data_IF_654972660074
#
_entry.id   IF_654972660074
#
_cell.length_a   1.000
_cell.length_b   1.000
_cell.length_c   1.000
_cell.angle_alpha   90.00
_cell.angle_beta   90.00
_cell.angle_gamma   90.00
#
_symmetry.space_group_name_H-M   'P 1'
#
loop_
_entity.id
_entity.type
_entity.pdbx_description
1 polymer ?
#
# COMPACT_ATOMS: atom_id res chain seq x y z
N UNK A 1 -14.90 11.47 -4.32
CA UNK A 1 -14.76 13.20 -4.29
C UNK A 1 -15.35 13.78 -3.21
N UNK A 2 -15.32 14.59 -2.39
CA UNK A 2 -16.06 15.47 -1.39
C UNK A 2 -16.94 16.53 -2.58
N UNK A 3 -17.71 17.31 -1.65
CA UNK A 3 -18.62 18.69 -2.65
C UNK A 3 -17.79 19.26 -3.43
N UNK A 4 -16.40 19.58 -3.43
CA UNK A 4 -15.41 20.74 -3.87
C UNK A 4 -14.38 20.14 -4.56
N UNK A 5 -14.80 18.67 -4.89
CA UNK A 5 -13.99 18.05 -6.30
C UNK A 5 -13.00 17.41 -5.54
N UNK A 6 -12.46 17.84 -4.23
CA UNK A 6 -11.48 16.54 -3.67
C UNK A 6 -11.02 15.21 -3.74
N UNK A 7 -10.13 14.68 -4.03
CA UNK A 7 -10.17 13.39 -4.21
C UNK A 7 -10.16 12.96 -2.44
N UNK A 8 -10.66 12.12 -1.60
CA UNK A 8 -10.29 11.39 -0.68
C UNK A 8 -9.75 9.98 -0.45
N UNK A 9 -9.39 9.68 0.66
CA UNK A 9 -8.87 8.16 0.80
C UNK A 9 -8.75 7.15 -0.17
N UNK A 10 -10.41 7.11 -0.26
CA UNK A 10 -10.96 5.68 -1.26
C UNK A 10 -11.16 6.34 -2.69
N UNK A 11 -10.48 6.85 -3.41
CA UNK A 11 -10.91 7.10 -4.65
C UNK A 11 -8.75 7.07 -5.12
N UNK A 12 -8.18 7.34 -4.09
CA UNK A 12 -6.38 6.77 -4.30
C UNK A 12 -6.65 5.42 -4.16
N UNK A 13 -7.31 4.66 -3.00
CA UNK A 13 -7.27 3.42 -2.54
C UNK A 13 -8.24 2.44 -4.24
N UNK A 14 -9.25 3.04 -4.46
CA UNK A 14 -9.60 2.47 -6.11
C UNK A 14 -8.93 2.72 -7.27
N UNK A 15 -8.49 3.66 -7.53
CA UNK A 15 -7.37 4.17 -8.66
C UNK A 15 -5.95 2.48 -8.15
N UNK A 16 -5.68 1.72 -7.38
CA UNK A 16 -4.83 1.13 -7.00
C UNK A 16 -6.01 -0.63 -7.73
N UNK A 17 -6.72 -0.36 -6.56
CA UNK A 17 -7.70 -1.56 -6.40
C UNK A 17 -8.13 -2.14 -7.99
N UNK A 18 -8.96 -1.00 -8.90
CA UNK A 18 -9.13 -1.54 -10.14
C UNK A 18 -8.08 -1.45 -11.27
N UNK A 19 -7.01 -1.06 -10.66
CA UNK A 19 -5.61 -1.29 -11.73
C UNK A 19 -6.13 -2.20 -12.68
N UNK A 20 -5.57 -2.84 -14.33
CA UNK A 20 -5.63 -3.89 -15.01
C UNK A 20 -4.68 -4.82 -14.41
N UNK A 21 -3.60 -4.45 -13.99
CA UNK A 21 -2.50 -5.29 -13.01
C UNK A 21 -2.61 -5.29 -11.48
N UNK A 22 -2.87 -6.09 -10.89
CA UNK A 22 -2.43 -5.95 -9.06
C UNK A 22 -2.16 -6.90 -8.68
N UNK A 23 -1.25 -6.74 -7.94
CA UNK A 23 -0.86 -7.49 -6.55
C UNK A 23 -1.64 -7.38 -5.56
N UNK A 24 -2.41 -8.32 -4.86
CA UNK A 24 -3.48 -8.05 -3.33
C UNK A 24 -2.45 -9.08 -2.63
N UNK A 25 -2.96 -8.95 -1.34
CA UNK A 25 -2.43 -9.69 -0.27
C UNK A 25 -3.73 -10.23 0.17
N UNK A 26 -4.05 -11.43 0.57
CA UNK A 26 -4.49 -12.23 1.52
C UNK A 26 -4.03 -12.21 2.70
N UNK A 27 -4.33 -11.51 4.47
CA UNK A 27 -3.32 -11.77 5.44
C UNK A 27 -4.51 -12.70 6.22
N UNK A 28 -3.67 -13.66 7.44
CA UNK A 28 -4.59 -14.63 8.06
C UNK A 28 -4.68 -14.42 9.56
N UNK A 29 -3.73 -12.74 9.79
CA UNK A 29 -4.01 -12.13 11.34
C UNK A 29 -5.60 -11.72 11.54
N UNK A 30 -5.12 -11.04 12.89
CA UNK A 30 -6.73 -10.40 13.48
C UNK A 30 -7.49 -9.30 12.33
N UNK A 31 -7.14 -8.94 11.37
CA UNK A 31 -7.89 -8.02 10.46
C UNK A 31 -8.99 -9.02 9.77
N UNK A 32 -9.03 -10.17 9.61
CA UNK A 32 -9.85 -10.98 9.09
C UNK A 32 -10.51 -11.87 10.11
N UNK A 33 -10.04 -12.16 10.81
CA UNK A 33 -10.53 -12.87 11.91
C UNK A 33 -11.46 -11.73 12.52
N UNK A 34 -12.89 -11.88 12.89
CA UNK A 34 -14.18 -10.69 13.16
C UNK A 34 -13.55 -11.18 15.05
N UNK A 35 -12.46 -10.86 15.75
CA UNK A 35 -12.65 -10.96 16.86
C UNK A 35 -14.21 -9.82 17.50
N UNK A 36 -15.05 -10.30 18.34
CA UNK A 36 -15.82 -9.11 19.03
C UNK A 36 -14.86 -8.52 20.30
N UNK A 37 -15.01 -7.12 20.13
CA UNK A 37 -14.40 -6.38 20.89
C UNK A 37 -14.06 -6.18 22.37
N UNK A 38 -14.66 -7.80 22.88
CA UNK A 38 -14.19 -7.83 24.04
C UNK A 38 -13.46 -9.70 24.35
N UNK A 39 -13.33 -9.85 22.92
CA UNK A 39 -12.81 -11.15 23.35
C UNK A 39 -10.89 -11.46 23.73
N UNK A 40 -11.18 -12.42 24.71
CA UNK A 40 -9.65 -12.61 25.22
C UNK A 40 -8.68 -12.48 24.33
N UNK A 41 -7.51 -12.30 24.68
CA UNK A 41 -6.20 -12.39 23.62
C UNK A 41 -5.99 -13.97 22.88
N UNK A 42 -5.93 -14.03 21.80
CA UNK A 42 -6.10 -15.40 21.00
C UNK A 42 -4.66 -15.45 20.20
N UNK A 43 -4.08 -16.58 19.92
CA UNK A 43 -3.05 -16.39 18.82
C UNK A 43 -3.59 -15.83 17.18
N UNK A 44 -2.76 -15.11 17.31
CA UNK A 44 -3.11 -14.22 15.74
C UNK A 44 -2.23 -15.09 14.69
N UNK A 45 -2.55 -15.39 13.50
CA UNK A 45 -2.06 -15.89 12.23
C UNK A 45 -1.08 -14.99 11.77
N UNK A 46 0.13 -15.08 12.06
CA UNK A 46 1.50 -13.83 10.94
C UNK A 46 1.59 -14.74 10.08
N UNK A 47 0.69 -14.63 9.01
CA UNK A 47 0.63 -15.53 7.43
C UNK A 47 0.15 -14.83 6.29
N UNK A 48 0.42 -14.87 5.56
CA UNK A 48 -0.43 -14.00 3.86
C UNK A 48 -0.08 -14.85 2.59
N UNK A 49 -0.92 -14.97 1.61
CA UNK A 49 -1.16 -15.00 0.29
C UNK A 49 -1.15 -14.22 -0.27
N UNK A 50 -0.31 -14.32 -1.14
CA UNK A 50 -0.35 -13.02 -2.41
C UNK A 50 -0.73 -13.63 -3.89
N UNK A 51 -1.58 -12.80 -4.68
CA UNK A 51 -2.35 -13.13 -5.75
C UNK A 51 -2.07 -12.37 -6.73
N UNK A 52 -1.39 -12.20 -8.04
CA UNK A 52 -1.40 -11.41 -8.74
C UNK A 52 -2.73 -11.50 -10.10
N UNK A 53 -3.61 -10.56 -9.81
CA UNK A 53 -4.45 -10.53 -11.12
C UNK A 53 -3.95 -9.81 -12.34
N UNK A 54 -4.14 -10.47 -13.83
CA UNK A 54 -3.96 -10.03 -14.65
C UNK A 54 -5.24 -10.00 -15.50
N UNK A 55 -6.23 -8.53 -15.76
CA UNK A 55 -6.98 -8.23 -16.58
C UNK A 55 -6.70 -7.69 -18.06
N UNK A 56 -5.60 -8.08 -18.43
CA UNK A 56 -5.13 -7.41 -19.60
C UNK A 56 -5.01 -8.95 -20.77
N UNK A 57 -5.08 -8.28 -21.61
CA UNK A 57 -5.42 -9.13 -23.28
C UNK A 57 -3.84 -10.14 -23.06
N UNK A 58 -2.79 -9.93 -22.38
CA UNK A 58 -1.16 -10.54 -22.45
C UNK A 58 -0.81 -10.65 -21.13
N UNK A 59 0.18 -12.09 -21.49
CA UNK A 59 0.44 -12.36 -19.96
C UNK A 59 1.49 -11.53 -19.43
N UNK A 60 1.21 -11.79 -17.53
CA UNK A 60 1.99 -10.56 -16.91
C UNK A 60 3.53 -11.87 -16.64
N UNK A 61 4.49 -11.60 -17.22
CA UNK A 61 5.82 -12.30 -16.66
C UNK A 61 6.70 -10.96 -15.90
N UNK A 62 6.85 -11.49 -14.76
CA UNK A 62 8.00 -11.07 -13.78
C UNK A 62 7.93 -11.32 -12.55
N UNK A 63 8.56 -10.46 -11.10
CA UNK A 63 8.76 -11.17 -9.92
C UNK A 63 8.14 -10.78 -9.14
N UNK A 64 7.45 -10.80 -8.34
CA UNK A 64 6.88 -10.75 -6.59
C UNK A 64 8.09 -10.50 -5.89
N UNK A 65 8.32 -9.33 -5.26
CA UNK A 65 9.26 -9.25 -3.99
C UNK A 65 8.29 -8.81 -3.11
N UNK A 66 8.95 -9.45 -1.99
CA UNK A 66 7.91 -9.18 -0.33
C UNK A 66 9.58 -8.98 0.76
N UNK A 67 8.82 -8.34 1.60
CA UNK A 67 10.18 -8.20 3.01
C UNK A 67 8.98 -8.39 3.84
N UNK A 68 9.83 -9.04 5.07
CA UNK A 68 8.55 -9.12 6.21
C UNK A 68 9.30 -7.85 7.43
N UNK A 69 9.12 -6.69 7.63
CA UNK A 69 9.83 -5.46 8.27
C UNK A 69 9.20 -5.40 9.54
N UNK A 70 10.27 -4.94 10.70
CA UNK A 70 9.93 -4.14 11.73
C UNK A 70 9.43 -2.38 11.60
N UNK A 71 8.95 -1.96 12.45
CA UNK A 71 8.31 -0.86 12.96
C UNK A 71 9.41 -0.03 12.17
N UNK A 72 10.74 -0.05 12.41
CA UNK A 72 11.84 0.97 12.19
C UNK A 72 12.57 0.48 10.82
N UNK A 73 11.59 -0.45 9.98
CA UNK A 73 11.77 -0.80 8.36
C UNK A 73 12.49 -1.71 8.19
N UNK A 74 13.28 -2.32 9.32
CA UNK A 74 14.82 -3.02 8.85
C UNK A 74 14.02 -4.56 8.99
N UNK A 75 14.31 -4.98 7.53
CA UNK A 75 14.22 -6.36 6.99
C UNK A 75 14.38 -7.52 7.94
N UNK A 76 13.14 -8.36 8.38
CA UNK A 76 13.50 -9.15 9.21
C UNK A 76 13.66 -10.80 8.33
N UNK A 77 12.79 -10.68 7.00
CA UNK A 77 12.90 -12.13 6.37
C UNK A 77 12.33 -11.23 4.53
N UNK A 78 13.15 -11.87 3.64
CA UNK A 78 12.91 -11.14 2.50
C UNK A 78 12.95 -12.18 1.02
N UNK A 79 12.01 -12.14 0.31
CA UNK A 79 11.90 -13.28 -0.96
C UNK A 79 11.56 -12.62 -2.36
N UNK A 80 11.13 -13.31 -2.99
CA UNK A 80 10.97 -13.21 -4.53
C UNK A 80 10.11 -14.61 -5.27
N UNK A 81 9.21 -14.46 -6.02
CA UNK A 81 8.52 -15.45 -6.50
C UNK A 81 8.30 -14.95 -7.81
N UNK A 82 8.58 -15.82 -9.14
CA UNK A 82 8.18 -15.70 -10.47
C UNK A 82 7.00 -15.44 -10.71
N UNK A 83 6.76 -15.03 -11.42
CA UNK A 83 5.19 -14.49 -11.87
C UNK A 83 5.37 -14.81 -13.21
N UNK A 84 4.25 -16.14 -14.16
CA UNK A 84 3.65 -15.66 -15.09
C UNK A 84 2.16 -15.56 -15.38
N UNK A 85 1.24 -14.86 -15.18
CA UNK A 85 -0.16 -14.77 -14.83
C UNK A 85 -0.52 -14.49 -16.62
N UNK A 86 -1.03 -15.65 -16.60
CA UNK A 86 -1.87 -15.76 -18.21
C UNK A 86 -2.95 -14.27 -18.25
N UNK A 87 -3.20 -14.36 -19.53
CA UNK A 87 -4.07 -13.05 -20.14
C UNK A 87 -5.56 -13.45 -19.24
N UNK A 88 -6.02 -12.40 -18.52
CA UNK A 88 -7.29 -12.45 -18.03
C UNK A 88 -7.69 -13.64 -17.38
N UNK A 89 -6.83 -13.78 -16.44
CA UNK A 89 -5.97 -14.89 -15.03
C UNK A 89 -5.46 -14.21 -14.44
N UNK A 90 -4.96 -15.23 -12.82
CA UNK A 90 -4.41 -14.60 -12.01
C UNK A 90 -3.04 -15.86 -11.87
N UNK A 91 -2.49 -15.51 -10.88
CA UNK A 91 -1.56 -16.24 -10.12
C UNK A 91 -1.45 -16.00 -8.68
N UNK A 92 -1.70 -17.18 -7.85
CA UNK A 92 -1.28 -17.18 -6.45
C UNK A 92 0.52 -17.38 -6.16
N UNK A 93 0.72 -16.86 -5.33
CA UNK A 93 2.25 -17.13 -4.80
C UNK A 93 1.87 -18.07 -4.03
N UNK A 94 3.16 -18.89 -3.78
CA UNK A 94 3.70 -19.58 -2.39
C UNK A 94 3.07 -19.16 -0.95
N UNK A 95 2.66 -19.88 -0.26
CA UNK A 95 2.14 -19.67 0.98
C UNK A 95 3.47 -18.68 2.14
N UNK A 96 3.40 -17.46 2.53
CA UNK A 96 4.11 -16.58 3.54
C UNK A 96 3.71 -17.73 5.06
N UNK A 97 4.60 -18.12 5.74
CA UNK A 97 4.69 -18.32 7.04
C UNK A 97 5.06 -17.61 8.11
N UNK A 98 4.95 -16.53 9.13
CA UNK A 98 5.76 -15.58 9.71
C UNK A 98 5.59 -16.33 11.19
N UNK A 99 4.61 -17.19 11.75
CA UNK A 99 3.72 -17.35 13.22
C UNK A 99 4.99 -17.40 13.87
N UNK A 100 6.61 -17.66 13.93
CA UNK A 100 8.18 -17.33 14.57
C UNK A 100 7.81 -15.72 14.98
N UNK A 101 7.48 -14.80 14.46
CA UNK A 101 7.51 -13.51 14.96
C UNK A 101 6.02 -12.78 15.68
N UNK A 102 6.54 -11.70 16.11
CA UNK A 102 5.47 -10.87 16.99
C UNK A 102 4.20 -10.28 15.93
N UNK A 103 3.21 -10.48 15.86
CA UNK A 103 2.69 -9.49 15.31
C UNK A 103 2.02 -8.51 15.58
N UNK A 104 2.59 -7.58 16.37
CA UNK A 104 2.13 -6.21 17.02
C UNK A 104 3.88 -5.65 16.30
N UNK A 105 4.74 -6.46 15.95
CA UNK A 105 5.91 -5.64 15.99
C UNK A 105 6.39 -5.85 14.35
N UNK A 106 5.52 -6.89 13.45
CA UNK A 106 5.92 -6.63 11.64
C UNK A 106 5.13 -6.64 10.70
N UNK A 107 5.20 -6.05 9.69
CA UNK A 107 4.50 -5.94 8.75
C UNK A 107 4.96 -6.58 7.36
N UNK A 108 4.12 -6.90 6.52
CA UNK A 108 4.87 -7.46 5.09
C UNK A 108 4.55 -6.57 4.23
N UNK A 109 5.45 -5.88 3.31
CA UNK A 109 5.48 -5.24 2.59
C UNK A 109 5.81 -5.94 0.86
N UNK A 110 5.33 -5.91 0.04
CA UNK A 110 5.25 -6.59 -1.27
C UNK A 110 4.97 -5.83 -2.89
N UNK A 111 5.92 -6.30 -3.84
CA UNK A 111 5.59 -5.95 -4.73
C UNK A 111 5.66 -6.38 -6.20
N UNK A 112 4.94 -6.19 -6.84
CA UNK A 112 5.07 -6.76 -8.32
C UNK A 112 6.15 -6.19 -9.46
N UNK A 113 7.58 -6.33 -9.85
CA UNK A 113 8.36 -6.29 -11.13
C UNK A 113 8.04 -6.53 -12.36
N UNK A 114 7.48 -5.46 -13.24
CA UNK A 114 7.86 -6.14 -14.74
C UNK A 114 8.66 -5.09 -15.36
N UNK A 115 9.19 -5.77 -16.05
CA UNK A 115 10.57 -4.92 -16.95
C UNK A 115 11.40 -3.97 -16.35
N UNK A 116 11.15 -4.25 -15.46
CA UNK A 116 12.46 -3.63 -14.08
C UNK A 116 11.65 -2.53 -13.31
N UNK A 117 10.13 -2.23 -13.42
CA UNK A 117 9.41 -1.39 -13.12
C UNK A 117 8.33 -1.65 -12.18
N UNK A 118 8.25 -1.14 -11.01
CA UNK A 118 7.22 -1.68 -10.13
C UNK A 118 6.26 -1.19 -11.06
N UNK A 119 4.93 -1.95 -10.69
CA UNK A 119 3.40 -2.07 -11.41
C UNK A 119 2.32 -2.03 -10.21
N UNK A 120 2.63 -2.98 -9.46
CA UNK A 120 1.66 -2.85 -8.29
C UNK A 120 2.77 -3.32 -7.37
N UNK A 121 2.04 -2.50 -5.67
CA UNK A 121 2.71 -2.65 -4.46
C UNK A 121 1.65 -2.56 -3.04
N UNK A 122 2.10 -3.03 -2.14
CA UNK A 122 1.23 -3.11 -0.94
C UNK A 122 1.99 -2.91 0.52
N UNK A 123 1.03 -2.99 1.27
CA UNK A 123 2.11 -3.57 2.59
C UNK A 123 0.57 -4.23 3.60
N UNK A 124 0.92 -4.54 4.50
CA UNK A 124 -0.14 -5.16 5.22
C UNK A 124 0.26 -5.27 6.79
N UNK A 125 -0.53 -5.26 7.70
CA UNK A 125 -0.57 -5.44 8.97
C UNK A 125 -0.87 -6.83 9.73
N UNK A 126 -0.50 -7.92 9.91
CA UNK A 126 -1.40 -8.81 10.71
C UNK A 126 -2.23 -8.60 12.18
N UNK A 127 -2.12 -7.72 12.80
CA UNK A 127 -3.10 -7.12 13.77
C UNK A 127 -3.48 -5.48 13.05
N UNK A 128 -5.06 -5.26 14.43
CA UNK A 128 -5.28 -3.94 13.95
C UNK A 128 -4.59 -2.63 14.43
N UNK A 129 -4.39 -1.74 13.35
CA UNK A 129 -3.45 -0.82 13.67
C UNK A 129 -2.99 0.07 14.93
N UNK A 130 -4.36 0.01 15.63
CA UNK A 130 -4.32 0.53 16.84
C UNK A 130 -3.50 -0.36 17.84
N UNK A 131 -3.20 -1.70 17.31
CA UNK A 131 -2.51 -2.53 18.37
C UNK A 131 -1.00 -2.57 17.77
N UNK A 132 -0.38 -2.42 16.54
CA UNK A 132 1.08 -2.26 15.95
C UNK A 132 1.71 -1.05 16.19
N UNK A 133 2.60 -1.40 17.07
CA UNK A 133 3.71 -0.47 18.05
C UNK A 133 4.29 -0.18 16.77
N UNK A 134 4.19 0.87 16.38
CA UNK A 134 4.37 1.93 15.40
C UNK A 134 5.65 2.58 16.08
N UNK A 135 7.04 3.07 15.73
CA UNK A 135 8.03 3.81 15.47
C UNK A 135 7.59 4.89 15.14
N UNK A 136 7.85 5.97 15.57
CA UNK A 136 7.63 7.75 15.32
C UNK A 136 8.42 7.86 14.03
N UNK A 137 7.43 8.04 12.91
CA UNK A 137 7.80 7.74 11.46
C UNK A 137 8.75 9.50 11.19
N UNK A 138 8.68 10.31 12.14
CA UNK A 138 9.61 11.59 11.99
C UNK A 138 9.27 12.30 10.55
N UNK A 139 8.19 12.00 9.73
CA UNK A 139 7.45 12.64 8.35
C UNK A 139 8.32 14.31 8.67
N UNK A 140 8.77 14.06 7.14
CA UNK A 140 9.00 15.24 6.22
C UNK A 140 8.48 15.73 5.07
N UNK A 141 8.49 17.28 4.90
CA UNK A 141 7.54 17.21 3.48
C UNK A 141 8.65 18.79 3.38
N UNK A 142 8.86 19.01 1.79
CA UNK A 142 9.62 19.70 0.82
C UNK A 142 8.23 19.54 -0.93
N UNK A 143 8.43 20.97 -1.05
CA UNK A 143 7.76 21.54 -2.35
C UNK A 143 8.74 21.85 -2.73
N UNK A 144 8.99 21.43 -4.72
CA UNK A 144 9.69 22.14 -5.22
C UNK A 144 8.93 22.11 -6.63
N UNK A 145 8.25 22.93 -7.15
CA UNK A 145 7.53 23.46 -8.66
C UNK A 145 6.12 22.14 -8.30
N UNK A 146 5.61 21.80 -9.06
CA UNK A 146 4.68 20.37 -9.24
C UNK A 146 5.10 19.39 -8.23
N UNK A 147 6.00 19.03 -7.44
CA UNK A 147 6.69 17.96 -7.22
C UNK A 147 6.92 18.19 -5.12
N UNK A 148 6.19 17.56 -4.70
CA UNK A 148 5.92 17.23 -3.86
C UNK A 148 7.22 15.77 -2.90
N UNK A 149 7.53 15.89 -1.90
CA UNK A 149 8.43 15.08 -1.69
C UNK A 149 8.47 14.91 -0.32
N UNK A 150 7.83 13.72 0.29
CA UNK A 150 7.85 12.97 1.75
C UNK A 150 9.03 12.68 2.35
N UNK A 151 9.78 12.49 3.36
CA UNK A 151 10.75 11.70 3.92
C UNK A 151 10.30 11.02 5.32
N UNK A 152 10.48 9.62 5.44
CA UNK A 152 10.21 9.16 6.73
C UNK A 152 11.59 8.37 6.96
N UNK A 153 11.68 8.70 8.74
CA UNK A 153 12.55 7.75 9.36
C UNK A 153 12.33 6.20 9.64
N UNK A 154 11.19 5.70 9.78
CA UNK A 154 10.73 4.85 9.79
C UNK A 154 9.15 4.60 9.43
N UNK A 155 8.69 3.13 8.98
CA UNK A 155 7.55 2.92 8.64
C UNK A 155 6.49 4.01 8.77
N UNK A 156 5.53 4.35 8.45
CA UNK A 156 4.50 5.02 8.24
C UNK A 156 3.23 4.46 7.62
N UNK A 157 2.36 4.10 7.81
CA UNK A 157 0.60 3.73 7.50
C UNK A 157 0.03 4.71 6.91
N UNK A 158 -0.75 4.90 5.68
CA UNK A 158 -1.72 5.89 5.68
C UNK A 158 -0.91 7.37 5.37
N UNK A 159 0.06 7.53 5.00
CA UNK A 159 0.64 8.77 5.06
C UNK A 159 -0.30 9.94 3.82
N UNK A 160 -0.72 10.97 4.15
CA UNK A 160 -1.60 11.73 3.59
C UNK A 160 -0.67 13.03 3.64
N UNK A 161 -1.08 13.79 2.31
CA UNK A 161 -0.08 15.03 2.13
C UNK A 161 -1.74 16.08 1.75
N UNK A 162 -1.86 16.80 2.69
CA UNK A 162 -2.75 18.10 2.71
C UNK A 162 -1.93 19.48 2.71
N UNK A 163 -3.06 20.28 2.18
CA UNK A 163 -2.88 21.76 2.22
C UNK A 163 -3.86 22.78 3.14
N UNK A 164 -3.47 23.56 3.81
CA UNK A 164 -3.99 24.31 4.77
C UNK A 164 -5.34 24.99 3.71
N UNK A 165 -5.36 25.50 2.42
CA UNK A 165 -5.99 26.42 2.14
C UNK A 165 -5.97 25.84 0.71
N UNK A 166 -7.13 25.54 0.00
CA UNK A 166 -7.62 25.13 -1.23
C UNK A 166 -7.50 23.91 -1.27
N UNK A 167 -7.72 23.48 -2.94
CA UNK A 167 -7.49 21.67 -3.42
C UNK A 167 -6.13 21.17 -3.63
N UNK A 168 -5.99 20.14 -3.00
CA UNK A 168 -4.83 19.52 -3.85
C UNK A 168 -4.93 18.66 -4.22
N UNK A 169 -4.30 17.98 -5.45
CA UNK A 169 -4.59 16.66 -5.79
C UNK A 169 -3.53 16.14 -6.49
N UNK A 170 -2.93 15.24 -5.80
CA UNK A 170 -2.13 15.05 -6.35
C UNK A 170 -1.89 13.59 -7.20
N UNK A 171 -0.69 12.66 -8.21
CA UNK A 171 -0.81 11.54 -8.40
C UNK A 171 -1.06 10.48 -7.34
N UNK A 172 -0.59 10.55 -6.24
CA UNK A 172 -0.82 9.13 -5.31
C UNK A 172 -0.88 10.04 -4.39
N UNK A 173 -1.81 9.49 -2.99
CA UNK A 173 -1.76 9.99 -1.64
C UNK A 173 -2.44 9.05 -0.77
N UNK A 174 -2.36 9.22 0.34
CA UNK A 174 -2.49 8.12 1.58
C UNK A 174 -1.85 6.86 1.33
N UNK A 175 -0.64 6.58 1.44
CA UNK A 175 0.21 5.56 1.00
C UNK A 175 1.01 5.01 1.92
N UNK A 176 1.04 3.73 2.50
CA UNK A 176 2.21 3.21 3.31
C UNK A 176 3.62 3.70 2.85
N UNK A 177 4.23 3.68 3.89
CA UNK A 177 6.18 4.02 3.54
C UNK A 177 6.86 2.93 4.20
N UNK A 178 7.79 2.72 3.39
CA UNK A 178 9.07 1.83 4.50
C UNK A 178 10.09 3.26 4.83
N UNK A 179 10.75 3.61 5.75
CA UNK A 179 12.14 4.34 5.46
C UNK A 179 12.54 4.68 4.00
N UNK A 180 12.61 6.29 4.15
CA UNK A 180 13.10 6.74 2.62
C UNK A 180 11.99 7.86 1.94
N UNK A 181 12.28 7.83 1.19
CA UNK A 181 11.62 9.25 0.59
C UNK A 181 10.80 8.79 -0.72
N UNK A 182 9.68 9.51 -0.58
CA UNK A 182 8.56 9.27 -1.82
C UNK A 182 7.75 10.99 -2.05
N UNK A 183 7.75 10.33 -4.12
CA UNK A 183 7.49 12.15 -4.38
C UNK A 183 6.07 11.50 -4.59
N UNK A 184 5.05 12.95 -5.02
CA UNK A 184 4.40 12.98 -5.47
C UNK A 184 4.05 13.98 -6.48
N UNK A 185 3.04 14.10 -7.44
CA UNK A 185 3.10 15.01 -8.83
C UNK A 185 1.99 15.66 -7.94
N UNK A 186 1.89 17.02 -8.41
CA UNK A 186 1.06 18.24 -8.07
C UNK A 186 -0.34 18.04 -9.81
N UNK A 187 -1.07 17.46 -9.29
CA UNK A 187 -2.24 17.75 -10.55
C UNK A 187 -3.08 18.86 -10.97
N UNK A 188 -2.79 19.77 -12.11
CA UNK A 188 -3.52 21.07 -12.65
C UNK A 188 -4.97 20.79 -11.89
N UNK A 189 -5.57 21.49 -11.09
CA UNK A 189 -7.27 21.83 -10.45
C UNK A 189 -7.59 22.32 -11.82
N UNK A 190 -7.24 22.56 -12.70
CA UNK A 190 -8.35 23.53 -13.93
C UNK A 190 -9.06 22.87 -14.77
N UNK A 191 -9.46 21.65 -14.75
CA UNK A 191 -9.98 20.83 -15.34
C UNK A 191 -11.76 20.51 -14.37
N UNK A 192 -12.16 20.93 -13.33
CA UNK A 192 -12.88 20.87 -12.35
C UNK A 192 -13.75 21.99 -12.56
N UNK A 193 -13.35 23.20 -12.92
CA UNK A 193 -14.17 24.51 -12.96
C UNK A 193 -14.89 24.66 -14.20
N UNK A 194 -14.60 24.31 -15.14
CA UNK A 194 -14.66 24.42 -16.60
C UNK A 194 -16.22 23.45 -16.99
N UNK A 195 -16.40 22.62 -15.92
CA UNK A 195 -17.87 21.97 -16.42
C UNK A 195 -19.14 22.41 -15.47
N UNK A 196 -18.82 23.15 -14.98
CA UNK A 196 -20.12 23.99 -14.36
C UNK A 196 -20.63 24.84 -14.64
N UNK A 197 -20.51 25.52 -15.52
CA UNK A 197 -20.79 26.98 -16.22
C UNK A 197 -21.51 26.89 -17.54
N UNK A 198 -22.91 26.04 -17.90
CA UNK A 198 -23.67 25.42 -18.81
C UNK A 198 -25.45 25.52 -18.09
#
# INVERSE_FOLDING_TARGET
VDYYGNWKALQYAEKKMFAPVLLSCEEHGEIDQKPFVNTLPHPIDVSADLHVANETGEPIVGTVKWSLCRPDSSVVKEGAFEVNAPAYGGQWMPHLDFNDQDPLEVHLTYELVVDGNVVSSGSTLFCAPKHYHFADPKLSVSVDGDTVTVTAENFAKSVSVETENGVLRLDDNFVDMEAGTKTFRILPTADLIAEGTG
#
